data_IF_885386691009
#
_entry.id   IF_885386691009
#
_cell.length_a   1.000
_cell.length_b   1.000
_cell.length_c   1.000
_cell.angle_alpha   90.00
_cell.angle_beta   90.00
_cell.angle_gamma   90.00
#
_symmetry.space_group_name_H-M   'P 1'
#
loop_
_entity.id
_entity.type
_entity.pdbx_description
1 polymer ?
#
# COMPACT_ATOMS: atom_id res chain seq x y z
N UNK A 1 -6.03 16.52 -2.40
CA UNK A 1 -5.00 17.54 -2.75
C UNK A 1 -3.70 17.17 -2.55
N UNK A 2 -2.44 16.65 -3.56
CA UNK A 2 -1.64 16.34 -2.96
C UNK A 2 -0.51 17.12 -2.02
N UNK A 3 -0.73 17.48 -0.85
CA UNK A 3 0.28 18.44 0.60
C UNK A 3 1.51 17.64 0.01
N UNK A 4 2.45 18.01 0.17
CA UNK A 4 3.46 17.23 0.73
C UNK A 4 4.16 17.12 2.12
N UNK A 5 3.09 17.02 3.31
CA UNK A 5 2.78 16.99 4.32
C UNK A 5 2.14 15.82 4.50
N UNK A 6 1.44 14.87 3.60
CA UNK A 6 0.42 13.92 3.76
C UNK A 6 1.25 12.78 3.32
N UNK A 7 0.57 12.10 4.30
CA UNK A 7 1.77 10.52 4.38
C UNK A 7 0.84 9.57 3.45
N UNK A 8 1.07 8.63 2.79
CA UNK A 8 0.94 7.82 2.12
C UNK A 8 1.07 6.57 2.56
N UNK A 9 0.31 5.39 2.26
CA UNK A 9 0.62 4.16 2.39
C UNK A 9 0.23 3.09 0.86
N UNK A 10 1.24 2.63 0.52
CA UNK A 10 0.54 1.59 -0.44
C UNK A 10 1.16 -0.12 0.03
N UNK A 11 -0.16 -1.05 -0.48
CA UNK A 11 -0.73 -2.04 -0.37
C UNK A 11 -0.61 -3.30 -1.31
N UNK A 12 -0.29 -4.01 -1.42
CA UNK A 12 -0.99 -5.22 -2.49
C UNK A 12 -1.44 -6.17 -1.45
N UNK A 13 -2.51 -6.55 -2.35
CA UNK A 13 -4.06 -7.49 -1.21
C UNK A 13 -3.94 -8.40 -2.57
N UNK A 14 -3.74 -9.83 -2.11
CA UNK A 14 -4.53 -10.89 -3.41
C UNK A 14 -6.10 -11.07 -2.62
N UNK A 15 -7.00 -10.65 -3.45
CA UNK A 15 -8.32 -10.84 -3.69
C UNK A 15 -8.57 -12.23 -4.44
N UNK A 16 -9.38 -13.27 -4.42
CA UNK A 16 -10.17 -13.65 -5.77
C UNK A 16 -11.52 -13.71 -6.12
N UNK A 17 -11.44 -13.69 -7.63
CA UNK A 17 -12.31 -13.12 -8.79
C UNK A 17 -12.19 -13.68 -9.78
N UNK A 18 -13.74 -13.65 -10.28
CA UNK A 18 -13.82 -14.14 -11.84
C UNK A 18 -13.53 -12.87 -12.96
N UNK A 19 -13.32 -11.80 -12.81
CA UNK A 19 -12.73 -11.07 -13.50
C UNK A 19 -12.14 -9.55 -12.62
N UNK A 20 -11.66 -8.69 -13.45
CA UNK A 20 -11.08 -7.79 -13.21
C UNK A 20 -11.72 -6.53 -12.48
N UNK A 21 -12.84 -6.49 -12.59
CA UNK A 21 -13.36 -5.38 -12.37
C UNK A 21 -14.48 -5.93 -11.01
N UNK A 22 -14.29 -7.16 -10.61
CA UNK A 22 -14.79 -8.07 -9.72
C UNK A 22 -14.15 -7.95 -8.28
N UNK A 23 -12.88 -8.07 -8.96
CA UNK A 23 -11.05 -7.71 -8.21
C UNK A 23 -11.18 -6.63 -7.53
N UNK A 24 -10.85 -5.68 -8.33
CA UNK A 24 -11.16 -3.90 -8.22
C UNK A 24 -12.29 -3.65 -6.89
N UNK A 25 -13.63 -4.04 -7.21
CA UNK A 25 -15.02 -3.66 -5.94
C UNK A 25 -14.41 -4.61 -4.74
N UNK A 26 -13.86 -5.66 -4.86
CA UNK A 26 -13.69 -6.48 -3.55
C UNK A 26 -11.76 -5.99 -2.62
N UNK A 27 -10.79 -5.53 -3.91
CA UNK A 27 -10.24 -4.30 -3.23
C UNK A 27 -10.43 -3.34 -2.57
N UNK A 28 -11.29 -2.47 -3.05
CA UNK A 28 -12.02 -1.19 -2.71
C UNK A 28 -12.74 -1.65 -1.37
N UNK A 29 -13.79 -2.45 -1.55
CA UNK A 29 -14.40 -2.85 -0.14
C UNK A 29 -13.46 -3.38 0.83
N UNK A 30 -12.10 -4.18 0.80
CA UNK A 30 -11.38 -4.35 2.17
C UNK A 30 -11.03 -3.26 1.82
N UNK A 31 -10.21 -2.33 1.19
CA UNK A 31 -9.60 -0.94 1.75
C UNK A 31 -10.65 -0.21 2.74
N UNK A 32 -11.93 0.28 2.24
CA UNK A 32 -12.75 0.43 3.01
C UNK A 32 -12.60 0.31 4.47
N UNK A 33 -12.53 -0.79 4.78
CA UNK A 33 -12.98 -1.39 6.57
C UNK A 33 -11.48 -1.43 6.65
N UNK A 34 -10.58 -1.24 5.54
CA UNK A 34 -9.23 -1.03 7.07
C UNK A 34 -9.27 0.93 6.93
N UNK A 35 -9.87 2.19 6.71
CA UNK A 35 -9.79 3.05 7.52
C UNK A 35 -9.95 2.67 8.80
N UNK A 36 -8.95 4.27 9.33
CA UNK A 36 -9.17 4.07 10.67
C UNK A 36 -8.70 5.81 11.04
N UNK A 37 -9.09 5.98 12.23
CA UNK A 37 -8.89 7.29 12.68
C UNK A 37 -8.61 7.30 14.32
N UNK A 38 -7.20 7.77 14.60
CA UNK A 38 -6.81 8.30 15.96
C UNK A 38 -6.09 9.33 16.00
N UNK A 39 -5.85 9.17 17.32
CA UNK A 39 -5.09 10.63 18.00
C UNK A 39 -3.75 9.83 18.51
N UNK A 40 -2.57 10.29 17.97
CA UNK A 40 -1.29 10.05 18.03
C UNK A 40 -0.43 10.20 19.20
N UNK A 41 0.57 9.59 20.28
CA UNK A 41 1.08 9.98 20.73
C UNK A 41 1.22 11.49 21.58
N UNK A 42 1.97 12.30 20.31
CA UNK A 42 1.43 13.80 20.10
C UNK A 42 0.49 14.61 20.55
N UNK A 43 -0.94 13.94 19.99
CA UNK A 43 -2.00 14.85 20.28
C UNK A 43 -1.89 15.19 18.71
N UNK A 44 -1.29 14.82 17.49
CA UNK A 44 -1.71 14.42 16.31
C UNK A 44 -3.12 13.88 16.29
N UNK A 45 -3.77 14.65 14.93
CA UNK A 45 -5.03 13.34 14.74
C UNK A 45 -4.98 13.12 13.76
N UNK A 46 -4.80 11.29 13.43
CA UNK A 46 -4.05 10.70 11.94
C UNK A 46 -5.67 9.90 11.14
N UNK A 47 -5.92 10.23 10.01
CA UNK A 47 -7.49 9.69 9.66
C UNK A 47 -6.78 8.68 8.01
N UNK A 48 -6.67 7.61 8.15
CA UNK A 48 -6.11 6.98 7.39
C UNK A 48 -7.55 6.53 6.44
N UNK A 49 -7.49 7.26 5.25
CA UNK A 49 -8.50 7.42 4.26
C UNK A 49 -8.45 6.63 2.84
N UNK A 50 -8.94 5.92 2.89
CA UNK A 50 -8.85 4.89 1.37
C UNK A 50 -8.89 6.18 0.13
N UNK A 51 -7.52 6.24 -0.65
CA UNK A 51 -7.78 6.83 -1.98
C UNK A 51 -8.36 6.14 -3.14
N UNK A 52 -7.41 5.30 -3.46
CA UNK A 52 -8.00 4.55 -4.65
C UNK A 52 -7.51 3.15 -4.73
N UNK A 53 -8.02 2.08 -5.78
CA UNK A 53 -7.07 0.66 -6.08
C UNK A 53 -6.14 1.47 -7.19
N UNK A 54 -4.88 1.19 -7.30
CA UNK A 54 -4.23 1.95 -8.02
C UNK A 54 -3.99 0.81 -9.38
N UNK A 55 -4.29 -0.21 -9.51
CA UNK A 55 -4.05 -1.12 -10.16
C UNK A 55 -4.63 -2.64 -9.63
N UNK A 56 -4.94 -3.69 -10.83
CA UNK A 56 -5.15 -5.16 -10.60
C UNK A 56 -4.70 -5.58 -11.24
N UNK A 57 -3.78 -6.79 -10.92
CA UNK A 57 -3.05 -7.86 -11.90
C UNK A 57 -3.64 -9.18 -11.52
N UNK A 58 -4.08 -9.45 -12.92
CA UNK A 58 -4.60 -11.16 -12.98
C UNK A 58 -2.90 -12.06 -12.35
N UNK A 59 -3.52 -12.91 -11.36
CA UNK A 59 -2.65 -13.62 -10.91
C UNK A 59 -3.17 -14.93 -11.83
N UNK A 60 -2.54 -15.91 -12.96
CA UNK A 60 -3.22 -17.23 -13.73
C UNK A 60 -3.19 -18.27 -13.03
N UNK A 61 -4.47 -18.93 -12.86
CA UNK A 61 -4.01 -20.13 -12.53
C UNK A 61 -2.99 -21.10 -12.17
N UNK A 62 -1.87 -20.23 -12.13
CA UNK A 62 -0.42 -21.03 -11.39
C UNK A 62 -0.59 -20.82 -10.05
N UNK A 63 -0.37 -21.93 -9.23
CA UNK A 63 -0.20 -22.17 -7.84
C UNK A 63 1.10 -20.70 -7.20
N UNK A 64 0.31 -19.79 -6.98
CA UNK A 64 1.85 -19.14 -6.20
C UNK A 64 2.75 -20.36 -5.73
N UNK A 65 3.78 -19.73 -5.89
CA UNK A 65 4.52 -21.05 -5.18
C UNK A 65 6.07 -20.08 -4.94
N UNK A 66 7.01 -21.57 -3.51
CA UNK A 66 8.30 -20.37 -3.20
C UNK A 66 9.08 -20.26 -4.53
N UNK A 67 9.71 -19.17 -4.52
CA UNK A 67 10.39 -18.19 -5.36
C UNK A 67 9.11 -17.38 -6.60
N UNK A 68 8.12 -17.36 -6.85
CA UNK A 68 7.09 -16.69 -7.24
C UNK A 68 6.97 -15.03 -7.28
N UNK A 69 7.29 -14.53 -7.95
CA UNK A 69 7.46 -13.03 -8.13
C UNK A 69 6.01 -12.43 -8.23
N UNK A 70 5.36 -11.47 -7.46
CA UNK A 70 3.92 -10.69 -7.47
C UNK A 70 4.08 -9.74 -7.97
N UNK A 71 5.19 -8.86 -7.41
CA UNK A 71 5.37 -7.55 -7.75
C UNK A 71 6.45 -7.47 -8.04
N UNK A 72 7.26 -6.29 -9.68
CA UNK A 72 8.51 -5.39 -9.39
C UNK A 72 8.42 -4.32 -10.03
N UNK A 73 8.76 -3.00 -9.65
CA UNK A 73 9.22 -1.85 -10.27
C UNK A 73 10.54 -1.99 -10.21
N UNK A 74 10.70 -0.72 -11.80
CA UNK A 74 11.61 0.09 -11.51
C UNK A 74 11.80 1.29 -10.59
N UNK A 75 12.78 1.45 -9.60
CA UNK A 75 12.86 2.98 -8.94
C UNK A 75 13.46 3.89 -9.22
N UNK A 76 13.48 4.95 -9.38
CA UNK A 76 14.32 6.57 -9.51
C UNK A 76 15.26 6.17 -7.81
N UNK A 77 16.25 6.63 -8.31
CA UNK A 77 17.49 7.11 -7.14
C UNK A 77 17.09 7.99 -5.60
N UNK A 78 15.89 8.55 -5.89
CA UNK A 78 15.30 9.10 -4.82
C UNK A 78 14.32 8.66 -4.21
N UNK A 79 13.61 7.35 -5.08
CA UNK A 79 12.94 6.58 -4.38
C UNK A 79 13.68 5.40 -3.21
N UNK A 80 14.77 4.92 -4.15
CA UNK A 80 15.76 3.58 -3.51
C UNK A 80 15.70 4.87 -2.45
N UNK A 81 16.79 6.11 -2.09
CA UNK A 81 16.74 6.71 -1.21
C UNK A 81 16.03 6.59 0.00
N UNK A 82 15.16 6.78 -0.37
CA UNK A 82 13.75 6.70 0.73
C UNK A 82 13.55 5.42 1.49
N UNK A 83 13.61 4.48 0.40
CA UNK A 83 13.82 2.95 1.30
C UNK A 83 15.12 2.62 2.05
N UNK A 84 15.98 3.55 1.70
CA UNK A 84 16.93 2.76 2.54
C UNK A 84 17.23 3.49 3.77
N UNK A 85 16.92 4.95 4.13
CA UNK A 85 16.38 5.11 5.45
C UNK A 85 15.65 4.09 6.49
N UNK A 86 16.16 3.55 7.43
CA UNK A 86 15.65 3.21 8.60
C UNK A 86 14.52 3.71 9.29
N UNK A 87 13.72 2.82 9.51
CA UNK A 87 12.26 3.27 9.78
C UNK A 87 12.16 4.36 11.49
N UNK A 88 13.42 3.60 12.04
CA UNK A 88 13.59 4.33 13.47
C UNK A 88 14.41 5.35 13.61
N UNK A 89 15.16 6.30 12.44
CA UNK A 89 15.68 7.18 12.31
C UNK A 89 17.38 6.52 12.92
N UNK A 90 18.49 7.11 12.80
CA UNK A 90 19.46 7.05 13.32
C UNK A 90 19.26 6.90 14.95
N UNK A 91 20.03 5.97 15.52
CA UNK A 91 19.87 5.80 16.60
C UNK A 91 21.00 6.94 17.75
N UNK A 92 19.71 7.65 18.07
CA UNK A 92 20.18 8.40 19.39
C UNK A 92 21.04 10.16 18.77
N UNK A 93 20.47 11.34 18.37
CA UNK A 93 21.22 12.57 18.51
C UNK A 93 20.92 13.14 20.20
#
# INVERSE_FOLDING_TARGET
MFDDGNLWEESLILVAGGSAEEAEEKAAALALTRQSSYVAMDGAHVDWVFFKVERVFEILDTPLCDGSELFSRHLRHSEVQSMLVPFDGPPNL
#
